data_IF_111422554375
#
_entry.id   IF_111422554375
#
_cell.length_a   1.000
_cell.length_b   1.000
_cell.length_c   1.000
_cell.angle_alpha   90.00
_cell.angle_beta   90.00
_cell.angle_gamma   90.00
#
_symmetry.space_group_name_H-M   'P 1'
#
loop_
_entity.id
_entity.type
_entity.pdbx_description
1 polymer ?
#
# COMPACT_ATOMS: atom_id res chain seq x y z
N UNK A 1 18.58 1.75 -26.27
CA UNK A 1 19.84 0.52 -25.36
C UNK A 1 18.46 0.08 -24.01
N UNK A 2 17.83 -1.33 -24.51
CA UNK A 2 17.13 -1.88 -23.88
C UNK A 2 17.51 -2.30 -22.70
N UNK A 3 17.18 -1.89 -21.59
CA UNK A 3 17.93 -2.31 -20.15
C UNK A 3 17.19 -4.14 -20.09
N UNK A 4 17.80 -5.01 -19.97
CA UNK A 4 17.47 -6.41 -19.56
C UNK A 4 15.94 -6.65 -18.36
N UNK A 5 15.17 -7.33 -19.45
CA UNK A 5 13.90 -6.74 -18.30
C UNK A 5 13.67 -7.58 -17.01
N UNK A 6 14.63 -8.35 -16.82
CA UNK A 6 15.48 -8.46 -15.04
C UNK A 6 15.42 -7.50 -14.17
N UNK A 7 16.43 -6.04 -14.94
CA UNK A 7 17.24 -5.28 -14.45
C UNK A 7 16.46 -4.18 -14.49
N UNK A 8 15.37 -3.91 -14.35
CA UNK A 8 14.88 -2.73 -14.73
C UNK A 8 14.12 -1.86 -13.54
N UNK A 9 14.59 -1.37 -12.83
CA UNK A 9 14.29 -0.44 -12.22
C UNK A 9 12.13 -0.03 -11.17
N UNK A 10 11.93 -0.07 -12.37
CA UNK A 10 10.47 0.23 -12.66
C UNK A 10 10.09 -0.72 -12.14
N UNK A 11 10.32 -2.14 -12.71
CA UNK A 11 9.61 -3.06 -12.10
C UNK A 11 9.51 -3.63 -10.12
N UNK A 12 11.08 -3.64 -9.71
CA UNK A 12 10.92 -3.45 -8.69
C UNK A 12 10.08 -2.26 -7.74
N UNK A 13 10.04 -1.14 -8.21
CA UNK A 13 9.76 0.27 -7.75
C UNK A 13 8.22 -0.37 -8.25
N UNK A 14 7.57 -0.95 -8.74
CA UNK A 14 5.57 -0.84 -9.29
C UNK A 14 5.56 -2.16 -8.50
N UNK A 15 6.44 -2.87 -7.99
CA UNK A 15 5.84 -4.55 -7.37
C UNK A 15 5.94 -4.15 -5.90
N UNK A 16 6.75 -2.67 -5.02
CA UNK A 16 6.17 -2.48 -3.67
C UNK A 16 4.83 -2.07 -3.58
N UNK A 17 4.25 -2.03 -4.26
CA UNK A 17 2.84 -1.36 -4.06
C UNK A 17 1.94 -2.47 -3.37
N UNK A 18 2.02 -3.74 -3.71
CA UNK A 18 1.18 -4.89 -2.95
C UNK A 18 1.89 -4.94 -1.72
N UNK A 19 2.86 -5.05 -1.28
CA UNK A 19 3.78 -5.20 -0.30
C UNK A 19 3.04 -3.92 0.92
N UNK A 20 2.97 -3.11 0.26
CA UNK A 20 2.58 -1.71 0.65
C UNK A 20 1.27 -1.38 1.22
N UNK A 21 0.19 -1.93 -0.38
CA UNK A 21 -1.07 -2.34 -0.02
C UNK A 21 -1.67 -3.60 1.40
N UNK A 22 -0.57 -4.62 1.60
CA UNK A 22 -0.84 -5.41 2.80
C UNK A 22 -0.74 -4.70 4.02
N UNK A 23 0.76 -4.04 3.26
CA UNK A 23 0.81 -3.10 5.18
C UNK A 23 0.17 -2.29 5.74
N UNK A 24 -0.39 -1.73 4.82
CA UNK A 24 -1.99 -0.83 4.75
C UNK A 24 -3.31 -1.17 5.59
N UNK A 25 -3.27 -2.41 4.73
CA UNK A 25 -3.92 -3.47 5.22
C UNK A 25 -3.89 -3.96 6.81
N UNK A 26 -2.55 -4.45 7.27
CA UNK A 26 -2.47 -4.87 8.57
C UNK A 26 -2.53 -3.90 9.35
N UNK A 27 -1.85 -2.29 9.44
CA UNK A 27 -1.73 -0.99 10.27
C UNK A 27 -3.58 -0.61 10.10
N UNK A 28 -4.10 -0.70 9.10
CA UNK A 28 -5.75 -0.57 9.76
C UNK A 28 -6.39 -1.57 10.60
N UNK A 29 -6.23 -2.69 10.70
CA UNK A 29 -6.41 -3.73 11.64
C UNK A 29 -5.87 -3.58 12.68
N UNK A 30 -4.64 -3.10 13.03
CA UNK A 30 -3.71 -3.23 14.22
C UNK A 30 -4.90 -1.50 14.71
N UNK A 31 -4.93 -0.41 13.76
CA UNK A 31 -5.89 0.58 14.32
C UNK A 31 -7.22 0.11 15.17
N UNK A 32 -7.87 -0.70 14.61
CA UNK A 32 -8.96 -1.26 14.72
C UNK A 32 -9.37 -2.32 16.37
N UNK A 33 -8.32 -2.76 16.41
CA UNK A 33 -7.80 -3.44 18.01
C UNK A 33 -7.87 -2.79 19.04
N UNK A 34 -6.55 -1.82 18.36
CA UNK A 34 -6.55 -1.18 20.20
C UNK A 34 -7.54 0.09 19.66
N UNK A 35 -8.33 0.46 19.03
CA UNK A 35 -9.92 1.54 19.28
C UNK A 35 -10.66 0.50 20.32
N UNK A 36 -10.95 -0.97 19.79
CA UNK A 36 -11.74 -2.42 20.11
C UNK A 36 -11.16 -2.34 22.07
N UNK A 37 -9.75 -2.35 22.03
CA UNK A 37 -9.14 -2.65 23.61
C UNK A 37 -9.38 -1.55 24.29
N UNK A 38 -9.73 -0.39 23.70
CA UNK A 38 -9.83 1.06 24.48
C UNK A 38 -11.07 1.14 25.19
N UNK A 39 -12.17 0.95 24.37
CA UNK A 39 -14.05 0.72 24.29
C UNK A 39 -14.16 -0.79 25.56
N UNK A 40 -13.47 -1.69 25.35
CA UNK A 40 -13.66 -2.89 25.84
C UNK A 40 -12.76 -2.61 27.04
N UNK A 41 -11.70 -1.84 27.52
CA UNK A 41 -11.23 -1.90 28.71
C UNK A 41 -12.25 -0.60 29.60
N UNK A 42 -12.59 0.31 29.10
CA UNK A 42 -13.45 1.64 29.59
C UNK A 42 -14.59 0.70 30.07
N UNK A 43 -15.75 -0.12 28.99
CA UNK A 43 -17.10 -1.04 29.61
C UNK A 43 -16.32 -1.92 31.00
N UNK A 44 -15.55 -2.53 30.99
CA UNK A 44 -15.12 -3.26 32.18
C UNK A 44 -15.00 -2.34 33.42
N UNK A 45 -14.38 -1.09 33.25
CA UNK A 45 -13.95 -0.36 34.51
C UNK A 45 -14.98 0.06 34.74
N UNK A 46 -16.14 0.49 34.10
CA UNK A 46 -17.86 0.50 34.55
C UNK A 46 -18.26 0.24 35.49
N UNK A 47 -18.12 -1.01 35.35
CA UNK A 47 -18.38 -2.63 36.08
C UNK A 47 -17.39 -2.55 37.46
N UNK A 48 -16.04 -2.32 37.35
CA UNK A 48 -15.57 -2.32 38.46
C UNK A 48 -15.49 -1.08 39.50
N UNK A 49 -15.48 0.32 38.57
CA UNK A 49 -15.91 1.40 39.55
C UNK A 49 -17.02 1.72 40.80
N UNK A 50 -17.21 0.64 40.92
CA UNK A 50 -18.48 0.95 41.67
C UNK A 50 -17.37 0.34 43.16
N UNK A 51 -16.34 -0.14 43.40
CA UNK A 51 -15.45 -0.62 44.34
C UNK A 51 -14.28 -0.41 45.02
N UNK A 52 -13.26 0.38 43.88
CA UNK A 52 -12.29 0.99 44.67
C UNK A 52 -11.77 2.51 44.26
N UNK A 53 -11.85 3.22 44.76
CA UNK A 53 -10.96 4.58 44.85
C UNK A 53 -9.44 4.67 44.10
N UNK A 54 -8.37 3.44 43.69
CA UNK A 54 -7.08 3.62 43.32
C UNK A 54 -7.31 3.69 41.41
N UNK A 55 -8.15 2.90 40.77
CA UNK A 55 -8.49 2.73 39.87
C UNK A 55 -8.36 3.72 38.39
N UNK A 56 -8.44 5.01 38.57
CA UNK A 56 -8.84 6.25 37.91
C UNK A 56 -7.51 6.44 37.14
N UNK A 57 -6.38 6.22 37.53
CA UNK A 57 -4.75 6.81 37.19
C UNK A 57 -4.64 5.80 36.33
N UNK A 58 -4.43 4.76 36.62
CA UNK A 58 -4.46 3.25 35.66
C UNK A 58 -4.92 3.60 34.39
N UNK A 59 -6.18 3.69 34.07
CA UNK A 59 -7.28 3.83 33.61
C UNK A 59 -6.58 4.91 32.16
N UNK A 60 -6.28 6.32 32.97
CA UNK A 60 -6.29 7.16 31.83
C UNK A 60 -4.95 7.42 30.92
N UNK A 61 -3.94 6.56 32.01
CA UNK A 61 -2.71 6.23 31.37
C UNK A 61 -2.95 5.34 30.35
N UNK A 62 -3.70 3.98 30.62
CA UNK A 62 -3.85 3.03 29.70
C UNK A 62 -4.58 3.52 28.08
N UNK A 63 -5.62 4.49 28.11
CA UNK A 63 -6.61 5.58 27.84
C UNK A 63 -5.51 6.11 26.52
N UNK A 64 -4.33 6.81 26.84
CA UNK A 64 -2.78 7.73 26.68
C UNK A 64 -2.48 6.94 25.85
N UNK A 65 -2.17 5.70 26.29
CA UNK A 65 -1.18 5.17 25.50
C UNK A 65 -1.86 4.43 24.37
N UNK A 66 -3.24 3.96 24.25
CA UNK A 66 -3.93 3.68 23.16
C UNK A 66 -4.37 4.87 21.58
N UNK A 67 -4.49 5.80 22.86
CA UNK A 67 -4.43 7.03 21.70
C UNK A 67 -3.53 7.33 20.91
N UNK A 68 -1.81 7.52 22.02
CA UNK A 68 -0.34 7.68 21.36
C UNK A 68 -0.37 6.59 19.74
N UNK A 69 -0.86 5.41 20.53
CA UNK A 69 -0.52 4.07 19.52
C UNK A 69 -1.41 4.40 18.00
N UNK A 70 -2.27 4.94 18.36
CA UNK A 70 -3.38 5.42 17.32
C UNK A 70 -2.88 6.05 16.34
N UNK A 71 -2.30 7.52 16.52
CA UNK A 71 -1.84 8.18 16.38
C UNK A 71 -0.67 7.97 15.52
N UNK A 72 0.25 7.01 16.32
CA UNK A 72 1.44 6.71 15.40
C UNK A 72 1.23 5.42 14.17
N UNK A 73 -0.05 4.96 14.17
CA UNK A 73 -0.31 3.77 13.19
C UNK A 73 -1.09 4.66 12.15
N UNK A 74 -1.96 5.87 12.36
CA UNK A 74 -2.48 6.88 11.42
C UNK A 74 -1.00 7.38 10.79
N UNK A 75 -0.04 8.14 11.41
CA UNK A 75 0.73 8.30 10.69
C UNK A 75 1.67 7.34 9.68
N UNK A 76 1.72 6.20 10.00
CA UNK A 76 2.51 5.08 9.28
C UNK A 76 1.30 4.79 7.91
N UNK A 77 0.16 5.21 8.32
CA UNK A 77 -1.11 4.32 7.03
C UNK A 77 -0.90 5.60 6.63
N UNK A 78 -0.83 7.08 6.59
CA UNK A 78 -0.64 7.93 5.64
C UNK A 78 0.68 8.33 4.71
N UNK A 79 1.56 7.71 5.42
CA UNK A 79 3.13 7.60 4.81
C UNK A 79 2.60 6.62 3.99
N UNK A 80 2.61 5.50 4.10
CA UNK A 80 2.19 4.07 3.49
C UNK A 80 0.93 4.78 1.84
N UNK A 81 0.41 4.90 2.48
CA UNK A 81 -0.86 5.70 1.08
C UNK A 81 -0.46 6.45 0.19
N UNK A 82 0.89 7.53 0.47
CA UNK A 82 1.60 8.39 -0.15
C UNK A 82 2.23 8.03 -1.10
N UNK A 83 2.74 6.93 -0.53
CA UNK A 83 4.20 5.84 -1.85
C UNK A 83 2.96 4.94 -2.61
N UNK A 84 1.89 5.09 -2.39
CA UNK A 84 1.22 3.88 -2.97
C UNK A 84 0.54 4.61 -4.20
N UNK A 85 0.21 6.31 -3.57
CA UNK A 85 -0.25 7.15 -4.70
C UNK A 85 1.00 7.77 -6.01
N UNK A 86 2.29 7.35 -5.40
CA UNK A 86 3.06 7.87 -5.99
C UNK A 86 3.19 7.17 -7.49
N UNK A 87 3.67 5.71 -6.63
CA UNK A 87 3.24 4.58 -7.83
C UNK A 87 2.36 4.47 -8.60
N UNK A 88 1.43 4.97 -8.25
CA UNK A 88 -0.55 4.83 -9.26
C UNK A 88 -0.24 6.29 -10.18
N UNK A 89 0.44 7.33 -9.56
CA UNK A 89 0.42 8.17 -10.65
C UNK A 89 2.13 8.10 -11.65
N UNK A 90 2.58 7.59 -11.00
CA UNK A 90 4.07 6.66 -12.30
C UNK A 90 3.48 5.75 -13.24
N UNK A 91 2.35 5.31 -13.07
CA UNK A 91 1.53 4.62 -13.79
C UNK A 91 0.81 5.24 -15.07
N UNK A 92 0.10 6.27 -13.85
CA UNK A 92 -0.85 7.10 -15.12
C UNK A 92 -0.46 7.88 -16.03
N UNK A 93 0.91 8.10 -15.76
CA UNK A 93 1.77 9.50 -16.70
C UNK A 93 2.17 8.29 -17.92
N UNK A 94 2.00 7.02 -17.97
CA UNK A 94 2.16 6.39 -19.21
C UNK A 94 1.16 6.58 -20.16
N UNK A 95 1.43 7.28 -21.35
CA UNK A 95 0.80 8.06 -22.43
C UNK A 95 -0.15 6.96 -23.32
N UNK A 96 -0.17 5.95 -23.24
CA UNK A 96 -0.79 4.51 -23.92
C UNK A 96 -1.03 3.79 -23.06
N UNK A 97 -2.61 3.58 -22.94
CA UNK A 97 -4.17 3.63 -21.97
C UNK A 97 -3.78 1.62 -22.10
N UNK A 98 -3.27 1.02 -22.78
CA UNK A 98 -3.30 -0.23 -22.95
C UNK A 98 -2.01 -0.84 -22.13
N UNK A 99 -1.27 -0.01 -22.53
CA UNK A 99 0.35 -0.07 -21.13
C UNK A 99 -0.21 0.20 -19.93
N UNK A 100 -1.00 1.24 -19.21
CA UNK A 100 -1.33 1.29 -18.10
C UNK A 100 -2.38 0.42 -17.75
N UNK A 101 -3.26 -0.36 -18.62
CA UNK A 101 -3.98 -1.45 -18.26
C UNK A 101 -3.52 -2.95 -17.60
N UNK A 102 -2.34 -3.05 -19.01
CA UNK A 102 -1.50 -4.30 -18.61
C UNK A 102 -0.55 -4.02 -17.07
N UNK A 103 -0.30 -3.08 -16.59
CA UNK A 103 0.41 -2.17 -15.55
C UNK A 103 -0.42 -2.85 -13.96
N UNK A 104 -1.53 -2.02 -14.69
CA UNK A 104 -2.59 -2.11 -12.93
C UNK A 104 -2.70 -3.51 -13.03
N UNK A 105 -3.17 -4.24 -13.57
CA UNK A 105 -3.91 -5.91 -13.71
C UNK A 105 -2.55 -6.51 -13.02
N UNK A 106 -1.31 -6.38 -13.28
CA UNK A 106 -0.09 -6.94 -12.84
C UNK A 106 0.77 -6.39 -11.68
N UNK A 107 0.76 -5.42 -11.60
CA UNK A 107 1.32 -4.83 -10.34
C UNK A 107 0.01 -4.16 -9.15
N UNK A 108 -0.92 -3.87 -9.42
CA UNK A 108 -1.97 -3.05 -8.74
C UNK A 108 -3.58 -4.68 -8.57
N UNK A 109 -3.46 -5.38 -9.16
CA UNK A 109 -4.09 -6.39 -8.77
C UNK A 109 -3.82 -7.72 -9.01
N UNK A 110 -2.41 -7.78 -8.88
CA UNK A 110 -2.00 -9.21 -8.68
C UNK A 110 -1.71 -10.32 -10.04
N UNK A 111 -2.35 -9.99 -10.93
CA UNK A 111 -2.58 -11.25 -12.15
C UNK A 111 -1.38 -11.77 -12.66
N UNK A 112 -1.08 -12.39 -13.62
CA UNK A 112 0.03 -12.81 -14.14
C UNK A 112 -0.15 -12.40 -15.69
N UNK A 113 0.82 -11.98 -16.48
CA UNK A 113 0.85 -12.06 -17.52
C UNK A 113 0.15 -12.09 -18.46
N UNK A 114 -0.25 -14.14 -18.49
CA UNK A 114 -1.01 -14.87 -19.30
C UNK A 114 -2.33 -14.56 -18.99
N UNK A 115 -3.08 -14.19 -17.70
CA UNK A 115 -4.18 -13.68 -17.40
C UNK A 115 -4.68 -12.64 -18.21
N UNK A 116 -3.42 -11.70 -18.25
CA UNK A 116 -3.73 -10.16 -18.51
C UNK A 116 -4.04 -9.97 -20.15
N UNK A 117 -3.08 -10.99 -21.09
CA UNK A 117 -3.03 -11.02 -22.03
C UNK A 117 -4.56 -12.08 -22.79
N UNK A 118 -5.29 -12.71 -21.97
CA UNK A 118 -6.81 -12.98 -22.37
C UNK A 118 -7.74 -11.89 -22.16
N UNK A 119 -7.56 -11.20 -21.60
CA UNK A 119 -8.46 -10.16 -21.18
C UNK A 119 -8.35 -8.71 -21.86
N UNK A 120 -6.91 -8.37 -22.85
CA UNK A 120 -6.68 -7.69 -23.70
C UNK A 120 -6.25 -8.12 -25.20
N UNK A 121 -6.68 -9.49 -25.08
CA UNK A 121 -7.07 -10.30 -26.53
C UNK A 121 -5.64 -10.07 -27.37
N UNK A 122 -4.70 -9.61 -26.96
CA UNK A 122 -3.22 -9.84 -27.69
C UNK A 122 -2.70 -11.29 -27.46
N UNK A 123 -1.60 -12.08 -28.05
CA UNK A 123 -0.93 -12.75 -28.33
C UNK A 123 -0.06 -12.24 -27.15
N UNK A 124 0.69 -13.60 -26.35
CA UNK A 124 1.07 -13.62 -25.62
C UNK A 124 3.01 -12.98 -26.12
N UNK A 125 3.08 -13.31 -27.13
CA UNK A 125 4.63 -11.77 -27.38
C UNK A 125 4.41 -9.97 -27.54
N UNK A 126 3.11 -9.70 -27.88
CA UNK A 126 2.52 -8.50 -28.02
C UNK A 126 2.37 -8.31 -26.64
N UNK A 127 1.77 -8.84 -25.50
CA UNK A 127 1.85 -8.42 -24.26
C UNK A 127 3.11 -8.44 -23.99
N UNK A 128 4.32 -9.04 -23.87
CA UNK A 128 4.97 -9.28 -23.40
C UNK A 128 5.65 -7.76 -23.63
N UNK A 129 5.74 -7.57 -25.30
CA UNK A 129 6.67 -6.45 -25.54
C UNK A 129 5.27 -5.37 -25.08
N UNK A 130 4.33 -4.83 -24.83
CA UNK A 130 3.31 -3.75 -24.48
C UNK A 130 4.25 -3.88 -22.93
N UNK A 131 4.08 -4.78 -22.48
CA UNK A 131 4.85 -4.35 -20.89
C UNK A 131 6.15 -4.08 -20.53
N UNK A 132 7.01 -4.49 -21.80
CA UNK A 132 8.46 -4.11 -21.64
C UNK A 132 8.38 -2.18 -22.42
N UNK A 133 7.71 -1.95 -22.87
CA UNK A 133 7.62 -0.54 -22.95
C UNK A 133 6.83 0.14 -22.16
N UNK A 134 5.97 -0.51 -21.42
CA UNK A 134 5.53 0.57 -20.23
C UNK A 134 6.32 0.22 -18.77
N UNK A 135 7.24 -0.81 -18.82
CA UNK A 135 8.30 -0.68 -18.11
C UNK A 135 9.03 0.84 -18.15
N UNK A 136 9.43 0.67 -19.74
CA UNK A 136 10.36 1.66 -19.68
C UNK A 136 9.89 3.32 -19.90
N UNK A 137 8.48 3.32 -20.21
CA UNK A 137 7.85 4.60 -19.88
C UNK A 137 8.01 5.15 -18.32
N UNK A 138 7.55 3.62 -17.08
CA UNK A 138 7.71 4.32 -15.57
C UNK A 138 9.02 4.81 -15.41
N UNK A 139 10.37 3.55 -16.12
CA UNK A 139 11.87 4.53 -15.97
C UNK A 139 11.83 5.85 -16.37
N UNK A 140 11.79 6.20 -17.19
CA UNK A 140 11.31 7.46 -17.88
C UNK A 140 10.90 8.50 -16.89
N UNK A 141 9.56 8.47 -16.13
CA UNK A 141 9.44 9.10 -15.37
C UNK A 141 10.15 8.95 -14.10
N UNK A 142 10.65 8.04 -13.46
CA UNK A 142 11.41 7.88 -12.47
C UNK A 142 12.29 8.67 -12.61
N UNK A 143 13.18 8.86 -13.40
CA UNK A 143 14.41 9.34 -13.89
C UNK A 143 14.35 11.21 -13.28
N UNK A 144 12.64 11.39 -14.28
CA UNK A 144 12.47 12.72 -14.43
C UNK A 144 12.46 13.37 -12.73
N UNK A 145 11.32 12.37 -11.83
CA UNK A 145 11.74 12.09 -10.80
C UNK A 145 12.61 12.54 -9.80
N UNK A 146 13.85 12.18 -10.20
CA UNK A 146 14.72 11.85 -9.20
C UNK A 146 14.39 10.41 -8.37
N UNK A 147 13.84 9.82 -8.57
CA UNK A 147 13.37 8.25 -7.73
C UNK A 147 14.30 6.82 -8.22
N UNK A 148 15.23 7.92 -9.07
CA UNK A 148 16.31 6.33 -9.59
C UNK A 148 17.63 7.13 -9.70
N UNK A 149 18.78 6.69 -9.19
CA UNK A 149 19.77 7.19 -9.81
C UNK A 149 20.60 6.36 -11.04
#
# INVERSE_FOLDING_TARGET
>A
MIVPHEKNPAKAYLSRYRALKSKCAAIERAIRESLEDATNTTVTLKEICVQTSGGGERMAESVIKAVDATVFLEEQRRETTKVMREIMDAINSVPDETQQTVLIEKYINGRTLADVQTDIHYEKRNTLIIHGRALWNVWQYMKKKGLCE
#
